data_IF_556317116746
#
_entry.id   IF_556317116746
#
_cell.length_a   1.000
_cell.length_b   1.000
_cell.length_c   1.000
_cell.angle_alpha   90.00
_cell.angle_beta   90.00
_cell.angle_gamma   90.00
#
_symmetry.space_group_name_H-M   'P 1'
#
loop_
_entity.id
_entity.type
_entity.pdbx_description
1 polymer ?
2 non-polymer ?
3 non-polymer ?
4 non-polymer ?
5 non-polymer ?
6 water ?
#
# COMPACT_ATOMS: atom_id res chain seq x y z
N UNK A 11 19.50 6.81 -14.64
CA UNK A 11 20.63 5.98 -15.14
C UNK A 11 20.08 4.64 -15.63
N UNK A 12 20.64 4.14 -16.72
CA UNK A 12 20.21 2.85 -17.28
C UNK A 12 21.33 1.85 -17.10
N UNK A 13 21.02 0.74 -16.41
CA UNK A 13 22.01 -0.29 -16.12
C UNK A 13 22.34 -1.07 -17.39
N UNK A 14 23.59 -1.54 -17.52
CA UNK A 14 23.96 -2.36 -18.68
C UNK A 14 22.99 -3.53 -18.85
N UNK A 15 22.59 -3.78 -20.10
CA UNK A 15 21.70 -4.89 -20.41
C UNK A 15 22.37 -6.25 -20.16
N UNK A 16 21.78 -7.08 -19.26
CA UNK A 16 22.39 -8.40 -19.05
C UNK A 16 22.44 -9.24 -20.32
N UNK A 17 23.48 -10.09 -20.45
CA UNK A 17 23.63 -10.85 -21.69
C UNK A 17 22.43 -11.68 -22.12
N UNK A 18 21.59 -12.15 -21.19
CA UNK A 18 20.47 -13.03 -21.52
C UNK A 18 19.19 -12.31 -21.93
N UNK A 19 19.18 -10.98 -21.83
CA UNK A 19 17.97 -10.21 -22.12
C UNK A 19 17.99 -9.68 -23.56
N UNK A 20 16.97 -10.05 -24.35
CA UNK A 20 16.96 -9.53 -25.71
C UNK A 20 16.42 -8.13 -25.83
N UNK A 21 16.96 -7.37 -26.78
CA UNK A 21 16.58 -5.99 -26.99
C UNK A 21 15.07 -5.79 -27.17
N UNK A 22 14.38 -6.75 -27.81
CA UNK A 22 12.97 -6.54 -28.12
C UNK A 22 12.06 -6.55 -26.89
N UNK A 23 12.62 -6.96 -25.76
CA UNK A 23 11.85 -6.98 -24.51
C UNK A 23 12.17 -5.78 -23.64
N UNK A 24 13.08 -4.91 -24.10
CA UNK A 24 13.49 -3.74 -23.30
C UNK A 24 12.47 -2.60 -23.37
N UNK A 25 11.98 -2.18 -22.20
CA UNK A 25 11.03 -1.08 -22.06
C UNK A 25 11.46 -0.41 -20.77
N UNK A 26 12.05 0.77 -20.89
CA UNK A 26 12.74 1.40 -19.76
C UNK A 26 11.79 2.17 -18.85
N UNK A 27 10.85 1.44 -18.27
CA UNK A 27 9.91 2.01 -17.31
C UNK A 27 10.60 2.30 -15.98
N UNK A 28 10.37 3.50 -15.42
CA UNK A 28 10.96 3.89 -14.15
C UNK A 28 9.87 3.94 -13.08
N UNK A 29 9.84 2.95 -12.20
CA UNK A 29 8.76 2.83 -11.24
C UNK A 29 8.72 3.96 -10.20
N UNK A 30 9.83 4.70 -10.08
CA UNK A 30 9.90 5.80 -9.12
C UNK A 30 9.65 7.18 -9.76
N UNK A 31 9.51 7.19 -11.09
CA UNK A 31 9.26 8.43 -11.83
C UNK A 31 8.82 8.09 -13.25
N UNK A 32 7.63 7.48 -13.39
CA UNK A 32 7.23 7.01 -14.72
C UNK A 32 6.95 8.18 -15.65
N UNK A 33 7.27 7.98 -16.94
CA UNK A 33 7.20 9.11 -17.87
C UNK A 33 5.80 9.69 -18.06
N UNK A 34 4.76 8.89 -17.84
CA UNK A 34 3.40 9.40 -18.06
C UNK A 34 2.76 9.93 -16.76
N UNK A 35 3.58 10.24 -15.74
CA UNK A 35 3.07 10.54 -14.40
C UNK A 35 2.02 11.66 -14.34
N UNK A 36 2.16 12.66 -15.22
CA UNK A 36 1.24 13.79 -15.17
C UNK A 36 -0.20 13.41 -15.52
N UNK A 37 -0.38 12.26 -16.18
CA UNK A 37 -1.71 11.74 -16.54
C UNK A 37 -2.43 11.11 -15.35
N UNK A 38 -1.70 10.89 -14.26
CA UNK A 38 -2.20 10.09 -13.12
C UNK A 38 -1.29 8.89 -13.00
N UNK A 39 -1.02 8.45 -11.76
CA UNK A 39 -0.06 7.39 -11.60
C UNK A 39 -0.59 6.04 -12.15
N UNK A 40 -1.86 5.70 -11.92
CA UNK A 40 -2.40 4.48 -12.51
C UNK A 40 -2.30 4.51 -14.03
N UNK A 41 -2.61 5.66 -14.62
CA UNK A 41 -2.48 5.87 -16.06
C UNK A 41 -1.04 5.71 -16.54
N UNK A 42 -0.11 6.20 -15.72
CA UNK A 42 1.31 6.12 -16.04
C UNK A 42 1.79 4.67 -16.07
N UNK A 43 1.34 3.87 -15.10
CA UNK A 43 1.71 2.46 -15.08
C UNK A 43 1.01 1.68 -16.18
N UNK A 44 -0.20 2.12 -16.54
CA UNK A 44 -0.99 1.42 -17.54
C UNK A 44 -0.40 1.54 -18.94
N UNK A 45 0.61 2.40 -19.12
CA UNK A 45 1.34 2.43 -20.41
C UNK A 45 1.95 1.06 -20.70
N UNK A 46 2.18 0.27 -19.64
CA UNK A 46 2.75 -1.06 -19.79
C UNK A 46 1.75 -2.05 -20.36
N UNK A 47 0.50 -1.63 -20.49
CA UNK A 47 -0.56 -2.49 -21.00
C UNK A 47 -1.08 -2.02 -22.36
N UNK A 48 -0.31 -1.16 -23.03
CA UNK A 48 -0.63 -0.82 -24.42
C UNK A 48 -0.39 -2.04 -25.31
N UNK A 49 -1.13 -2.13 -26.42
CA UNK A 49 -1.14 -3.36 -27.24
C UNK A 49 0.21 -3.83 -27.77
N UNK A 50 1.15 -2.91 -27.99
CA UNK A 50 2.48 -3.23 -28.52
C UNK A 50 3.50 -3.65 -27.44
N UNK A 51 3.07 -3.65 -26.18
CA UNK A 51 3.99 -4.00 -25.09
C UNK A 51 3.78 -5.47 -24.71
N UNK A 52 4.87 -6.28 -24.71
CA UNK A 52 4.80 -7.69 -24.32
C UNK A 52 4.32 -7.90 -22.89
N UNK A 53 3.88 -9.12 -22.57
CA UNK A 53 3.40 -9.47 -21.23
C UNK A 53 4.49 -9.34 -20.16
N UNK A 54 5.75 -9.47 -20.59
CA UNK A 54 6.90 -9.47 -19.70
C UNK A 54 8.02 -8.67 -20.37
N UNK A 55 8.46 -7.61 -19.71
CA UNK A 55 9.47 -6.73 -20.27
C UNK A 55 10.63 -6.56 -19.29
N UNK A 56 11.75 -6.07 -19.81
CA UNK A 56 12.90 -5.71 -18.98
C UNK A 56 13.10 -4.21 -19.03
N UNK A 57 13.17 -3.59 -17.85
CA UNK A 57 13.61 -2.20 -17.77
C UNK A 57 15.04 -2.09 -17.26
N UNK A 58 15.81 -1.17 -17.88
CA UNK A 58 17.18 -0.92 -17.45
C UNK A 58 17.23 0.09 -16.31
N UNK A 59 16.07 0.61 -15.94
CA UNK A 59 15.98 1.56 -14.82
C UNK A 59 16.16 0.88 -13.48
N UNK A 60 16.55 1.67 -12.49
CA UNK A 60 16.62 1.19 -11.11
C UNK A 60 17.41 -0.08 -10.93
N UNK A 61 18.51 -0.19 -11.69
CA UNK A 61 19.45 -1.30 -11.61
C UNK A 61 19.16 -2.45 -12.55
N UNK A 62 17.98 -2.43 -13.18
CA UNK A 62 17.59 -3.46 -14.16
C UNK A 62 16.72 -4.53 -13.52
N UNK A 63 15.54 -4.74 -14.09
CA UNK A 63 14.65 -5.77 -13.60
C UNK A 63 13.54 -6.11 -14.60
N UNK A 64 12.94 -7.28 -14.45
CA UNK A 64 11.75 -7.64 -15.22
C UNK A 64 10.52 -6.93 -14.67
N UNK A 65 9.50 -6.79 -15.52
CA UNK A 65 8.18 -6.34 -15.09
C UNK A 65 7.13 -7.23 -15.77
N UNK A 66 6.29 -7.90 -14.98
CA UNK A 66 5.10 -8.59 -15.51
C UNK A 66 4.01 -7.55 -15.68
N UNK A 67 3.41 -7.46 -16.87
CA UNK A 67 2.52 -6.33 -17.15
C UNK A 67 1.04 -6.67 -17.13
N UNK A 68 0.73 -7.96 -17.04
CA UNK A 68 -0.65 -8.45 -17.13
C UNK A 68 -1.02 -9.28 -15.91
N UNK A 69 -2.29 -9.17 -15.51
CA UNK A 69 -2.82 -9.91 -14.37
C UNK A 69 -2.51 -11.39 -14.38
N UNK A 70 -2.59 -12.04 -15.54
CA UNK A 70 -2.37 -13.49 -15.60
C UNK A 70 -0.99 -13.86 -15.07
N UNK A 71 0.03 -13.13 -15.53
CA UNK A 71 1.42 -13.40 -15.13
C UNK A 71 1.67 -12.96 -13.69
N UNK A 72 1.10 -11.82 -13.32
CA UNK A 72 1.29 -11.29 -11.95
C UNK A 72 0.75 -12.31 -10.95
N UNK A 73 -0.46 -12.81 -11.21
CA UNK A 73 -1.07 -13.84 -10.36
C UNK A 73 -0.23 -15.12 -10.32
N UNK A 74 0.16 -15.61 -11.50
CA UNK A 74 0.93 -16.86 -11.58
C UNK A 74 2.21 -16.76 -10.76
N UNK A 75 2.91 -15.64 -10.89
CA UNK A 75 4.21 -15.50 -10.21
C UNK A 75 4.03 -15.36 -8.70
N UNK A 76 2.98 -14.65 -8.26
CA UNK A 76 2.67 -14.57 -6.81
C UNK A 76 2.29 -15.90 -6.20
N UNK A 77 1.69 -16.78 -7.00
CA UNK A 77 1.35 -18.12 -6.53
C UNK A 77 2.58 -19.01 -6.43
N UNK A 78 3.54 -18.82 -7.33
CA UNK A 78 4.70 -19.72 -7.44
C UNK A 78 5.87 -19.20 -6.62
N UNK A 79 5.79 -19.38 -5.30
CA UNK A 79 6.85 -18.93 -4.40
C UNK A 79 8.10 -19.76 -4.53
N UNK A 80 8.02 -20.93 -5.16
CA UNK A 80 9.23 -21.74 -5.35
C UNK A 80 10.20 -21.10 -6.35
N UNK A 81 9.66 -20.50 -7.40
CA UNK A 81 10.49 -19.79 -8.39
C UNK A 81 10.66 -18.31 -8.07
N UNK A 82 9.63 -17.70 -7.49
CA UNK A 82 9.59 -16.24 -7.29
C UNK A 82 9.55 -15.96 -5.79
N UNK A 83 10.73 -15.69 -5.24
CA UNK A 83 10.89 -15.61 -3.78
C UNK A 83 10.75 -14.19 -3.23
N UNK A 84 10.16 -14.11 -2.04
CA UNK A 84 9.96 -12.85 -1.31
C UNK A 84 11.22 -12.38 -0.58
N UNK A 85 12.31 -13.13 -0.74
CA UNK A 85 13.56 -12.80 -0.03
C UNK A 85 14.05 -11.39 -0.35
N UNK A 86 13.93 -11.02 -1.62
CA UNK A 86 14.40 -9.73 -2.09
C UNK A 86 13.22 -9.15 -2.85
N UNK A 87 12.23 -8.60 -2.12
CA UNK A 87 10.96 -8.19 -2.75
C UNK A 87 10.83 -6.78 -3.25
N UNK A 88 11.84 -5.95 -3.02
CA UNK A 88 11.79 -4.55 -3.45
C UNK A 88 12.87 -4.30 -4.50
N UNK A 89 12.56 -3.37 -5.41
CA UNK A 89 13.50 -2.75 -6.35
C UNK A 89 13.80 -1.37 -5.74
N UNK A 90 15.07 -0.90 -5.76
CA UNK A 90 16.27 -1.51 -6.35
C UNK A 90 16.82 -2.64 -5.49
N UNK A 91 17.78 -3.38 -6.03
CA UNK A 91 18.32 -4.55 -5.34
C UNK A 91 18.78 -4.26 -3.92
N UNK A 92 19.42 -3.10 -3.71
CA UNK A 92 19.90 -2.77 -2.38
C UNK A 92 18.75 -2.68 -1.38
N UNK A 93 17.60 -2.19 -1.84
CA UNK A 93 16.41 -2.12 -0.99
C UNK A 93 15.87 -3.52 -0.74
N UNK A 94 15.76 -4.33 -1.80
CA UNK A 94 15.25 -5.68 -1.60
C UNK A 94 16.17 -6.52 -0.70
N UNK A 95 17.48 -6.31 -0.82
CA UNK A 95 18.43 -7.03 0.03
C UNK A 95 18.32 -6.62 1.51
N UNK A 96 18.20 -5.32 1.73
CA UNK A 96 18.03 -4.82 3.10
C UNK A 96 16.68 -5.17 3.72
N UNK A 97 15.67 -5.31 2.88
CA UNK A 97 14.31 -5.57 3.34
C UNK A 97 14.25 -6.91 4.08
N UNK A 98 13.89 -6.85 5.36
CA UNK A 98 13.89 -8.06 6.18
C UNK A 98 12.67 -8.18 7.07
N UNK A 99 11.60 -7.46 6.72
CA UNK A 99 10.40 -7.49 7.54
C UNK A 99 9.76 -8.88 7.54
N UNK A 100 9.05 -9.19 8.61
CA UNK A 100 8.40 -10.49 8.78
C UNK A 100 6.89 -10.25 8.80
N UNK A 101 6.11 -11.06 8.04
CA UNK A 101 6.53 -12.22 7.27
C UNK A 101 6.84 -12.01 5.79
N UNK A 102 6.82 -10.74 5.35
CA UNK A 102 6.88 -10.45 3.93
C UNK A 102 8.26 -10.64 3.25
N UNK A 103 9.31 -10.86 4.02
CA UNK A 103 10.62 -11.21 3.41
C UNK A 103 10.87 -12.74 3.42
N UNK A 104 9.85 -13.49 3.80
CA UNK A 104 9.96 -14.95 3.86
C UNK A 104 9.05 -15.64 2.86
N UNK A 105 9.46 -16.84 2.43
CA UNK A 105 8.60 -17.72 1.65
C UNK A 105 7.97 -18.80 2.53
N UNK A 106 6.85 -19.37 2.09
CA UNK A 106 6.48 -20.65 2.69
C UNK A 106 7.62 -21.65 2.44
N UNK A 107 7.81 -22.63 3.35
CA UNK A 107 7.04 -22.87 4.56
C UNK A 107 7.30 -21.93 5.74
N UNK A 108 8.48 -21.33 5.79
CA UNK A 108 8.91 -20.54 6.97
C UNK A 108 7.94 -19.41 7.33
N UNK A 109 7.40 -18.77 6.31
CA UNK A 109 6.60 -17.58 6.47
C UNK A 109 5.38 -17.83 7.35
N UNK A 110 4.77 -19.01 7.17
CA UNK A 110 3.37 -19.14 7.57
C UNK A 110 3.15 -18.99 9.08
N UNK A 111 4.08 -19.52 9.86
CA UNK A 111 3.93 -19.51 11.31
C UNK A 111 3.85 -18.12 11.90
N UNK A 112 4.35 -17.10 11.18
CA UNK A 112 4.29 -15.72 11.69
C UNK A 112 2.99 -14.99 11.36
N UNK A 113 2.22 -15.52 10.43
CA UNK A 113 1.00 -14.81 10.04
C UNK A 113 -0.05 -14.68 11.14
N UNK A 114 -0.18 -15.72 11.96
CA UNK A 114 -1.20 -15.68 13.00
C UNK A 114 -0.94 -14.57 14.02
N UNK A 115 0.33 -14.33 14.33
CA UNK A 115 0.65 -13.28 15.29
C UNK A 115 0.31 -11.91 14.69
N UNK A 116 0.66 -11.70 13.42
CA UNK A 116 0.33 -10.44 12.76
C UNK A 116 -1.20 -10.27 12.73
N UNK A 117 -1.90 -11.35 12.41
CA UNK A 117 -3.35 -11.31 12.30
C UNK A 117 -3.98 -10.87 13.61
N UNK A 118 -3.40 -11.31 14.73
CA UNK A 118 -3.86 -10.98 16.08
C UNK A 118 -3.85 -9.49 16.35
N UNK A 119 -2.83 -8.81 15.85
CA UNK A 119 -2.64 -7.39 16.12
C UNK A 119 -3.23 -6.42 15.12
N UNK A 120 -3.46 -6.85 13.87
CA UNK A 120 -4.06 -5.92 12.90
C UNK A 120 -5.27 -6.48 12.17
N UNK A 121 -5.67 -7.69 12.51
CA UNK A 121 -6.77 -8.39 11.82
C UNK A 121 -8.15 -8.04 12.34
N UNK A 122 -9.13 -8.83 11.93
CA UNK A 122 -10.53 -8.51 12.21
C UNK A 122 -10.88 -8.34 13.71
N UNK A 123 -10.41 -9.25 14.59
CA UNK A 123 -10.77 -9.02 16.01
C UNK A 123 -10.30 -7.67 16.54
N UNK A 124 -9.16 -7.18 16.05
CA UNK A 124 -8.67 -5.86 16.45
C UNK A 124 -9.49 -4.69 15.84
N UNK A 125 -9.94 -4.85 14.60
CA UNK A 125 -10.86 -3.90 13.97
C UNK A 125 -12.12 -3.72 14.86
N UNK A 126 -12.60 -4.82 15.42
CA UNK A 126 -13.72 -4.77 16.37
C UNK A 126 -13.40 -3.97 17.63
N UNK A 127 -12.20 -4.17 18.16
CA UNK A 127 -11.76 -3.43 19.37
C UNK A 127 -11.64 -1.91 19.08
N UNK A 128 -11.37 -1.57 17.82
CA UNK A 128 -11.15 -0.18 17.41
C UNK A 128 -12.35 0.50 16.75
N UNK A 129 -13.39 -0.28 16.46
CA UNK A 129 -14.55 0.20 15.70
C UNK A 129 -15.04 1.61 16.12
N UNK A 130 -15.35 1.78 17.41
CA UNK A 130 -15.88 3.05 17.90
C UNK A 130 -14.89 4.20 17.73
N UNK A 131 -13.61 3.93 17.99
CA UNK A 131 -12.60 4.96 17.90
C UNK A 131 -12.35 5.37 16.45
N UNK A 132 -12.42 4.41 15.54
CA UNK A 132 -12.28 4.71 14.11
C UNK A 132 -13.40 5.66 13.68
N UNK A 133 -14.63 5.28 14.04
CA UNK A 133 -15.82 6.06 13.72
C UNK A 133 -15.71 7.47 14.31
N UNK A 134 -15.39 7.54 15.59
CA UNK A 134 -15.31 8.83 16.30
C UNK A 134 -14.27 9.79 15.70
N UNK A 135 -13.10 9.26 15.36
CA UNK A 135 -12.05 10.10 14.80
C UNK A 135 -12.41 10.62 13.42
N UNK A 136 -12.99 9.78 12.58
CA UNK A 136 -13.38 10.22 11.24
C UNK A 136 -14.37 11.38 11.37
N UNK A 137 -15.36 11.19 12.22
CA UNK A 137 -16.40 12.21 12.40
C UNK A 137 -15.82 13.50 12.94
N UNK A 138 -14.93 13.41 13.93
CA UNK A 138 -14.37 14.62 14.52
C UNK A 138 -13.45 15.39 13.55
N UNK A 139 -12.61 14.66 12.82
CA UNK A 139 -11.75 15.31 11.85
C UNK A 139 -12.57 16.02 10.78
N UNK A 140 -13.59 15.33 10.27
CA UNK A 140 -14.41 15.89 9.19
C UNK A 140 -15.25 17.06 9.67
N UNK A 141 -15.85 16.93 10.86
CA UNK A 141 -16.62 18.06 11.40
C UNK A 141 -15.74 19.29 11.61
N UNK A 142 -14.48 19.09 12.00
CA UNK A 142 -13.59 20.24 12.20
C UNK A 142 -13.30 20.97 10.87
N UNK A 143 -13.19 20.21 9.77
CA UNK A 143 -12.94 20.79 8.45
C UNK A 143 -14.19 21.44 7.85
N UNK A 144 -15.35 20.82 8.12
CA UNK A 144 -16.61 21.16 7.43
C UNK A 144 -16.90 22.67 7.29
N UNK A 145 -16.87 23.43 8.40
CA UNK A 145 -17.22 24.85 8.25
C UNK A 145 -16.19 25.71 7.52
N UNK A 146 -14.97 25.19 7.31
CA UNK A 146 -13.89 25.97 6.66
C UNK A 146 -14.12 26.19 5.18
N UNK A 147 -14.86 25.28 4.54
CA UNK A 147 -15.05 25.33 3.08
C UNK A 147 -13.82 25.02 2.25
N UNK A 148 -12.80 24.44 2.89
CA UNK A 148 -11.60 24.05 2.20
C UNK A 148 -10.75 23.17 3.12
N UNK A 149 -9.91 22.37 2.49
CA UNK A 149 -8.87 21.65 3.24
C UNK A 149 -7.76 21.24 2.29
N UNK A 150 -6.62 20.89 2.89
CA UNK A 150 -5.53 20.24 2.19
C UNK A 150 -5.70 18.78 2.57
N UNK A 151 -6.38 18.00 1.72
CA UNK A 151 -6.87 16.69 2.17
C UNK A 151 -5.76 15.74 2.63
N UNK A 152 -4.59 15.79 1.97
CA UNK A 152 -3.52 14.85 2.36
C UNK A 152 -3.06 15.06 3.78
N UNK A 153 -2.86 16.33 4.16
CA UNK A 153 -2.37 16.62 5.50
C UNK A 153 -3.49 16.70 6.54
N UNK A 154 -4.69 17.07 6.09
CA UNK A 154 -5.78 17.35 7.02
C UNK A 154 -6.63 16.14 7.38
N UNK A 155 -6.58 15.11 6.54
CA UNK A 155 -7.38 13.93 6.79
C UNK A 155 -6.69 12.61 6.41
N UNK A 156 -6.21 12.52 5.18
CA UNK A 156 -5.64 11.26 4.69
C UNK A 156 -4.50 10.75 5.56
N UNK A 157 -3.63 11.64 6.01
CA UNK A 157 -2.58 11.28 6.95
C UNK A 157 -3.12 11.06 8.37
N UNK A 158 -3.69 12.09 9.01
CA UNK A 158 -4.00 11.92 10.44
C UNK A 158 -5.00 10.84 10.78
N UNK A 159 -5.96 10.57 9.90
CA UNK A 159 -6.98 9.58 10.24
C UNK A 159 -6.39 8.15 10.39
N UNK A 160 -5.83 7.57 9.32
CA UNK A 160 -5.27 6.24 9.51
C UNK A 160 -4.03 6.23 10.42
N UNK A 161 -3.21 7.28 10.36
CA UNK A 161 -2.00 7.24 11.17
C UNK A 161 -2.30 7.32 12.66
N UNK A 162 -3.27 8.13 13.06
CA UNK A 162 -3.62 8.17 14.48
C UNK A 162 -4.28 6.87 14.94
N UNK A 163 -5.09 6.23 14.10
CA UNK A 163 -5.62 4.93 14.50
C UNK A 163 -4.46 3.95 14.69
N UNK A 164 -3.48 3.99 13.78
CA UNK A 164 -2.37 3.07 13.93
C UNK A 164 -1.54 3.36 15.18
N UNK A 165 -1.26 4.64 15.43
CA UNK A 165 -0.42 4.97 16.59
C UNK A 165 -1.14 4.57 17.88
N UNK A 166 -2.46 4.70 17.89
CA UNK A 166 -3.28 4.24 19.03
C UNK A 166 -3.14 2.73 19.21
N UNK A 167 -3.31 2.01 18.12
CA UNK A 167 -3.24 0.55 18.19
C UNK A 167 -1.87 0.07 18.63
N UNK A 168 -0.83 0.78 18.18
CA UNK A 168 0.55 0.41 18.49
C UNK A 168 1.05 1.03 19.81
N UNK A 169 0.23 1.86 20.45
CA UNK A 169 0.65 2.50 21.72
C UNK A 169 1.84 3.42 21.56
N UNK A 170 1.91 4.11 20.42
CA UNK A 170 2.99 5.06 20.15
C UNK A 170 2.51 6.51 20.18
N UNK A 171 3.33 7.43 20.71
CA UNK A 171 2.91 8.82 20.83
C UNK A 171 2.68 9.52 19.49
N UNK A 172 1.60 10.29 19.38
CA UNK A 172 1.33 10.99 18.14
C UNK A 172 2.44 11.99 17.76
N UNK A 173 3.16 12.52 18.75
CA UNK A 173 4.22 13.46 18.42
C UNK A 173 5.39 12.80 17.68
N UNK A 174 5.40 11.47 17.63
CA UNK A 174 6.43 10.73 16.88
C UNK A 174 6.08 10.57 15.39
N UNK A 175 4.87 10.97 15.01
CA UNK A 175 4.43 10.76 13.62
C UNK A 175 5.36 11.39 12.55
N UNK A 176 5.74 12.67 12.70
CA UNK A 176 6.56 13.25 11.61
C UNK A 176 7.82 12.46 11.31
N UNK A 177 8.50 12.00 12.35
CA UNK A 177 9.73 11.24 12.17
C UNK A 177 9.42 9.89 11.53
N UNK A 178 8.46 9.16 12.10
CA UNK A 178 8.14 7.82 11.60
C UNK A 178 7.61 7.86 10.17
N UNK A 179 6.79 8.87 9.86
CA UNK A 179 6.24 9.00 8.52
C UNK A 179 7.35 9.33 7.51
N UNK A 180 8.30 10.18 7.90
CA UNK A 180 9.43 10.44 7.03
C UNK A 180 10.20 9.14 6.71
N UNK A 181 10.51 8.36 7.74
CA UNK A 181 11.30 7.14 7.54
C UNK A 181 10.57 6.14 6.67
N UNK A 182 9.28 5.94 6.96
CA UNK A 182 8.46 5.01 6.20
C UNK A 182 8.44 5.42 4.73
N UNK A 183 8.27 6.71 4.46
CA UNK A 183 8.28 7.21 3.10
C UNK A 183 9.62 6.98 2.38
N UNK A 184 10.73 6.91 3.11
CA UNK A 184 12.00 6.64 2.44
C UNK A 184 12.11 5.20 1.97
N UNK A 185 11.30 4.31 2.54
CA UNK A 185 11.29 2.91 2.14
C UNK A 185 10.40 2.64 0.93
N UNK A 186 9.50 3.57 0.62
CA UNK A 186 8.52 3.36 -0.47
C UNK A 186 8.65 4.37 -1.62
N UNK A 187 9.02 5.61 -1.29
CA UNK A 187 9.19 6.69 -2.27
C UNK A 187 10.39 7.54 -1.82
N UNK A 188 11.61 6.95 -1.83
CA UNK A 188 12.78 7.66 -1.30
C UNK A 188 13.04 9.02 -1.97
N UNK A 189 13.36 10.02 -1.16
CA UNK A 189 13.70 11.33 -1.69
C UNK A 189 15.17 11.39 -2.11
N UNK A 190 15.91 10.33 -1.84
CA UNK A 190 17.33 10.23 -2.21
C UNK A 190 18.31 10.54 -1.10
N UNK A 191 17.82 11.08 0.00
CA UNK A 191 18.71 11.43 1.12
C UNK A 191 19.09 10.24 1.99
N UNK A 192 18.32 9.15 1.88
CA UNK A 192 18.55 7.96 2.69
C UNK A 192 18.39 6.73 1.83
N UNK A 193 19.29 5.76 1.96
CA UNK A 193 19.10 4.46 1.32
C UNK A 193 18.00 3.73 2.11
N UNK A 194 17.46 2.68 1.51
CA UNK A 194 16.52 1.83 2.25
C UNK A 194 17.19 1.32 3.52
N UNK A 195 18.42 0.83 3.43
CA UNK A 195 19.11 0.29 4.60
C UNK A 195 19.21 1.33 5.73
N UNK A 196 19.52 2.57 5.38
CA UNK A 196 19.59 3.64 6.39
C UNK A 196 18.23 3.94 7.01
N UNK A 197 17.18 3.98 6.18
CA UNK A 197 15.84 4.25 6.72
C UNK A 197 15.41 3.09 7.62
N UNK A 198 15.69 1.86 7.19
CA UNK A 198 15.41 0.67 8.00
C UNK A 198 16.13 0.69 9.35
N UNK A 199 17.42 1.00 9.32
CA UNK A 199 18.17 1.07 10.54
C UNK A 199 17.66 2.15 11.48
N UNK A 200 17.23 3.28 10.92
CA UNK A 200 16.63 4.33 11.74
C UNK A 200 15.32 3.87 12.37
N UNK A 201 14.53 3.11 11.61
CA UNK A 201 13.26 2.63 12.15
C UNK A 201 13.54 1.63 13.30
N UNK A 202 14.54 0.80 13.10
CA UNK A 202 14.96 -0.14 14.12
C UNK A 202 15.59 0.56 15.34
N UNK A 203 16.30 1.67 15.11
CA UNK A 203 16.82 2.50 16.21
C UNK A 203 15.67 2.94 17.11
N UNK A 204 14.54 3.29 16.49
CA UNK A 204 13.34 3.68 17.22
C UNK A 204 12.73 2.48 17.95
N UNK A 205 12.55 1.39 17.22
CA UNK A 205 11.78 0.26 17.75
C UNK A 205 12.47 -0.58 18.80
N UNK A 206 13.79 -0.77 18.67
CA UNK A 206 14.47 -1.75 19.54
C UNK A 206 14.28 -1.49 21.07
N UNK A 207 14.48 -0.23 21.52
CA UNK A 207 14.29 0.04 22.98
C UNK A 207 12.85 -0.15 23.40
N UNK A 208 11.92 0.17 22.49
CA UNK A 208 10.49 0.10 22.84
C UNK A 208 10.08 -1.35 22.94
N UNK A 209 10.56 -2.18 22.03
CA UNK A 209 10.31 -3.60 22.08
C UNK A 209 10.86 -4.20 23.38
N UNK A 210 12.07 -3.82 23.78
CA UNK A 210 12.56 -4.42 25.01
C UNK A 210 11.79 -3.90 26.23
N UNK A 211 11.44 -2.61 26.23
CA UNK A 211 10.60 -2.08 27.32
C UNK A 211 9.30 -2.89 27.47
N UNK A 212 8.68 -3.24 26.36
CA UNK A 212 7.39 -3.91 26.37
C UNK A 212 7.47 -5.44 26.54
N UNK A 213 8.66 -5.99 26.35
CA UNK A 213 8.94 -7.37 26.75
C UNK A 213 9.16 -7.42 28.26
N UNK A 214 9.75 -6.37 28.82
CA UNK A 214 9.93 -6.27 30.28
C UNK A 214 8.62 -5.98 31.01
N UNK A 215 7.82 -5.07 30.45
CA UNK A 215 6.59 -4.60 31.06
C UNK A 215 5.52 -4.53 29.98
N UNK A 216 4.91 -5.68 29.67
CA UNK A 216 3.95 -5.73 28.57
C UNK A 216 2.72 -4.88 28.81
N UNK A 217 2.27 -4.21 27.75
CA UNK A 217 0.93 -3.58 27.71
C UNK A 217 -0.02 -4.39 26.81
N UNK A 218 -1.10 -3.74 26.33
CA UNK A 218 -2.09 -4.43 25.50
C UNK A 218 -2.04 -3.96 24.04
N UNK A 219 -1.08 -3.09 23.75
CA UNK A 219 -0.89 -2.51 22.43
C UNK A 219 -0.25 -3.53 21.49
N UNK A 220 -0.30 -3.25 20.18
CA UNK A 220 0.22 -4.16 19.18
C UNK A 220 1.70 -4.52 19.34
N UNK A 221 2.52 -3.55 19.76
CA UNK A 221 3.93 -3.84 19.88
C UNK A 221 4.16 -4.80 21.05
N UNK A 222 3.48 -4.57 22.18
CA UNK A 222 3.55 -5.51 23.30
C UNK A 222 3.10 -6.90 22.90
N UNK A 223 2.02 -6.99 22.13
CA UNK A 223 1.50 -8.31 21.74
C UNK A 223 2.49 -9.05 20.82
N UNK A 224 3.05 -8.35 19.84
CA UNK A 224 4.05 -8.97 18.99
C UNK A 224 5.28 -9.37 19.81
N UNK A 225 5.76 -8.46 20.67
CA UNK A 225 7.04 -8.65 21.37
C UNK A 225 7.00 -9.80 22.36
N UNK A 226 5.81 -10.12 22.83
CA UNK A 226 5.59 -11.21 23.78
C UNK A 226 4.90 -12.41 23.15
N UNK A 227 4.78 -12.38 21.82
CA UNK A 227 4.05 -13.42 21.11
C UNK A 227 4.73 -14.77 21.03
N UNK A 228 3.93 -15.75 20.66
CA UNK A 228 4.45 -17.07 20.35
C UNK A 228 4.21 -17.31 18.88
N UNK A 229 5.10 -18.10 18.30
CA UNK A 229 5.07 -18.46 16.89
C UNK A 229 5.06 -19.99 16.87
N UNK A 230 3.95 -20.56 16.41
CA UNK A 230 3.74 -22.01 16.49
C UNK A 230 4.27 -22.60 17.80
N UNK A 231 3.85 -21.97 18.88
CA UNK A 231 4.04 -22.50 20.22
C UNK A 231 5.39 -22.25 20.88
N UNK A 232 6.28 -21.50 20.21
CA UNK A 232 7.57 -21.14 20.83
C UNK A 232 7.71 -19.61 20.86
N UNK A 233 8.55 -19.07 21.76
CA UNK A 233 8.59 -17.61 21.93
C UNK A 233 9.19 -16.92 20.71
N UNK A 234 8.61 -15.79 20.34
CA UNK A 234 9.20 -14.94 19.31
C UNK A 234 10.53 -14.39 19.86
N UNK A 235 11.51 -14.21 18.99
CA UNK A 235 12.76 -13.56 19.41
C UNK A 235 12.65 -12.03 19.29
N UNK A 236 13.49 -11.30 20.01
CA UNK A 236 13.45 -9.84 19.97
C UNK A 236 13.63 -9.36 18.53
N UNK A 237 14.55 -9.99 17.82
CA UNK A 237 14.82 -9.65 16.43
C UNK A 237 13.59 -9.90 15.54
N UNK A 238 12.99 -11.10 15.61
CA UNK A 238 11.77 -11.37 14.86
C UNK A 238 10.69 -10.34 15.18
N UNK A 239 10.53 -10.00 16.46
CA UNK A 239 9.51 -9.01 16.86
C UNK A 239 9.77 -7.65 16.18
N UNK A 240 11.03 -7.23 16.15
CA UNK A 240 11.40 -5.97 15.52
C UNK A 240 11.04 -5.99 14.03
N UNK A 241 11.36 -7.11 13.38
CA UNK A 241 11.14 -7.23 11.95
C UNK A 241 9.66 -7.28 11.61
N UNK A 242 8.86 -7.84 12.50
CA UNK A 242 7.40 -7.78 12.32
C UNK A 242 6.84 -6.39 12.57
N UNK A 243 7.31 -5.75 13.64
CA UNK A 243 6.83 -4.40 13.94
C UNK A 243 7.19 -3.41 12.84
N UNK A 244 8.33 -3.62 12.18
CA UNK A 244 8.70 -2.75 11.05
C UNK A 244 7.62 -2.80 9.97
N UNK A 245 7.16 -4.01 9.65
CA UNK A 245 6.14 -4.18 8.62
C UNK A 245 4.86 -3.48 9.05
N UNK A 246 4.47 -3.67 10.30
CA UNK A 246 3.24 -3.06 10.79
C UNK A 246 3.30 -1.54 10.70
N UNK A 247 4.43 -0.96 11.07
CA UNK A 247 4.60 0.51 10.98
C UNK A 247 4.46 1.02 9.53
N UNK A 248 5.13 0.34 8.60
CA UNK A 248 5.03 0.76 7.18
C UNK A 248 3.59 0.59 6.67
N UNK A 249 2.96 -0.53 6.98
CA UNK A 249 1.55 -0.71 6.61
C UNK A 249 0.65 0.35 7.21
N UNK A 250 0.89 0.70 8.48
CA UNK A 250 0.07 1.68 9.16
C UNK A 250 0.25 3.10 8.63
N UNK A 251 1.46 3.42 8.19
CA UNK A 251 1.79 4.82 7.87
C UNK A 251 1.81 5.15 6.37
N UNK A 252 1.79 4.14 5.50
CA UNK A 252 1.94 4.44 4.08
C UNK A 252 1.09 3.64 3.11
N UNK A 253 -0.10 3.22 3.54
CA UNK A 253 -0.96 2.48 2.61
C UNK A 253 -2.30 3.21 2.44
N UNK A 254 -3.18 3.02 3.41
CA UNK A 254 -4.48 3.70 3.43
C UNK A 254 -4.32 5.22 3.30
N UNK A 255 -3.28 5.78 3.90
CA UNK A 255 -2.98 7.21 3.78
C UNK A 255 -2.99 7.68 2.34
N UNK A 256 -2.34 6.92 1.45
CA UNK A 256 -2.28 7.29 0.05
C UNK A 256 -3.57 6.97 -0.67
N UNK A 257 -4.14 5.79 -0.36
CA UNK A 257 -5.34 5.37 -1.05
C UNK A 257 -6.51 6.33 -0.83
N UNK A 258 -6.66 6.85 0.38
CA UNK A 258 -7.77 7.77 0.66
C UNK A 258 -7.72 9.00 -0.26
N UNK A 259 -6.51 9.49 -0.54
CA UNK A 259 -6.39 10.66 -1.42
C UNK A 259 -6.77 10.36 -2.86
N UNK A 260 -6.45 9.18 -3.39
CA UNK A 260 -6.88 8.83 -4.75
C UNK A 260 -8.39 8.81 -4.80
N UNK A 261 -8.99 8.24 -3.76
CA UNK A 261 -10.45 8.07 -3.74
C UNK A 261 -11.14 9.40 -3.62
N UNK A 262 -10.63 10.28 -2.75
CA UNK A 262 -11.27 11.58 -2.55
C UNK A 262 -11.07 12.49 -3.74
N UNK A 263 -9.93 12.37 -4.42
CA UNK A 263 -9.71 13.14 -5.64
C UNK A 263 -10.74 12.71 -6.69
N UNK A 264 -10.93 11.40 -6.83
CA UNK A 264 -11.92 10.89 -7.77
C UNK A 264 -13.31 11.43 -7.43
N UNK A 265 -13.70 11.35 -6.17
CA UNK A 265 -15.03 11.82 -5.78
C UNK A 265 -15.20 13.33 -6.00
N UNK A 266 -14.13 14.10 -5.77
CA UNK A 266 -14.17 15.56 -6.01
C UNK A 266 -14.43 15.87 -7.48
N UNK A 267 -13.95 15.01 -8.35
CA UNK A 267 -14.03 15.21 -9.79
C UNK A 267 -15.28 14.55 -10.39
N UNK A 268 -16.04 13.79 -9.58
CA UNK A 268 -17.20 13.05 -10.11
C UNK A 268 -18.45 13.21 -9.26
N UNK A 269 -19.16 14.34 -9.45
CA UNK A 269 -20.41 14.57 -8.71
C UNK A 269 -21.43 13.44 -8.85
N UNK A 270 -21.50 12.82 -10.02
CA UNK A 270 -22.41 11.69 -10.25
C UNK A 270 -22.16 10.51 -9.30
N UNK A 271 -20.89 10.18 -9.10
CA UNK A 271 -20.54 9.10 -8.20
C UNK A 271 -20.80 9.45 -6.73
N UNK A 272 -20.60 10.72 -6.37
CA UNK A 272 -20.94 11.17 -5.02
C UNK A 272 -22.43 10.99 -4.79
N UNK A 273 -23.22 11.45 -5.77
CA UNK A 273 -24.69 11.40 -5.65
C UNK A 273 -25.18 9.97 -5.52
N UNK A 274 -24.56 9.07 -6.28
CA UNK A 274 -24.88 7.65 -6.21
C UNK A 274 -24.74 7.09 -4.79
N UNK A 275 -23.66 7.42 -4.10
CA UNK A 275 -23.43 6.91 -2.75
C UNK A 275 -24.27 7.61 -1.68
N UNK A 276 -24.64 8.86 -1.93
CA UNK A 276 -25.52 9.61 -1.04
C UNK A 276 -26.95 9.04 -1.12
N UNK A 277 -27.41 8.82 -2.35
CA UNK A 277 -28.76 8.27 -2.60
C UNK A 277 -28.86 6.81 -2.21
N UNK A 278 -27.80 6.04 -2.45
CA UNK A 278 -27.82 4.60 -2.17
C UNK A 278 -26.61 4.22 -1.31
N UNK A 279 -26.64 4.56 -0.01
CA UNK A 279 -25.49 4.34 0.86
C UNK A 279 -25.14 2.87 1.05
N UNK A 280 -26.10 1.98 0.76
CA UNK A 280 -25.86 0.54 0.81
C UNK A 280 -24.78 0.11 -0.19
N UNK A 281 -24.52 0.96 -1.20
CA UNK A 281 -23.53 0.68 -2.23
C UNK A 281 -22.11 1.03 -1.79
N UNK A 282 -21.95 1.63 -0.61
CA UNK A 282 -20.61 2.08 -0.19
C UNK A 282 -19.56 0.96 -0.10
N UNK A 283 -19.89 -0.20 0.50
CA UNK A 283 -18.92 -1.31 0.48
C UNK A 283 -18.50 -1.73 -0.94
N UNK A 284 -19.46 -1.84 -1.88
CA UNK A 284 -19.10 -2.17 -3.25
C UNK A 284 -18.28 -1.06 -3.91
N UNK A 285 -18.62 0.20 -3.60
CA UNK A 285 -17.85 1.33 -4.10
C UNK A 285 -16.40 1.30 -3.62
N UNK A 286 -16.22 0.96 -2.34
CA UNK A 286 -14.88 0.77 -1.76
C UNK A 286 -14.09 -0.24 -2.61
N UNK A 287 -14.72 -1.37 -2.95
CA UNK A 287 -14.02 -2.41 -3.70
C UNK A 287 -13.64 -1.96 -5.10
N UNK A 288 -14.54 -1.22 -5.74
CA UNK A 288 -14.28 -0.76 -7.09
C UNK A 288 -13.23 0.34 -7.09
N UNK A 289 -13.21 1.16 -6.05
CA UNK A 289 -12.15 2.16 -5.90
C UNK A 289 -10.79 1.49 -5.58
N UNK A 290 -10.83 0.40 -4.81
CA UNK A 290 -9.60 -0.38 -4.56
C UNK A 290 -9.03 -0.97 -5.84
N UNK A 291 -9.90 -1.31 -6.79
CA UNK A 291 -9.44 -1.76 -8.09
C UNK A 291 -8.88 -0.62 -8.93
N UNK A 292 -9.67 0.45 -9.08
CA UNK A 292 -9.30 1.51 -9.99
C UNK A 292 -8.09 2.31 -9.52
N UNK A 293 -7.98 2.49 -8.20
CA UNK A 293 -6.90 3.31 -7.63
C UNK A 293 -5.94 2.46 -6.81
N UNK A 294 -5.82 1.21 -7.26
CA UNK A 294 -4.81 0.30 -6.71
C UNK A 294 -3.43 0.99 -6.79
N UNK A 295 -2.56 0.68 -5.82
CA UNK A 295 -1.41 1.58 -5.63
C UNK A 295 -0.10 0.94 -5.22
N UNK A 296 -0.08 -0.38 -5.09
CA UNK A 296 1.14 -1.08 -4.64
C UNK A 296 1.85 -1.80 -5.78
N UNK A 297 3.18 -1.76 -5.76
CA UNK A 297 3.96 -2.58 -6.69
C UNK A 297 5.25 -3.04 -6.02
N UNK A 298 5.23 -4.27 -5.49
CA UNK A 298 6.50 -4.92 -5.13
C UNK A 298 6.75 -6.15 -6.03
N UNK A 299 7.60 -7.06 -5.60
CA UNK A 299 7.95 -8.14 -6.51
C UNK A 299 8.72 -9.21 -5.83
N UNK A 300 9.53 -9.91 -6.62
CA UNK A 300 10.16 -11.15 -6.16
C UNK A 300 11.53 -11.31 -6.81
N UNK A 301 12.29 -12.29 -6.36
CA UNK A 301 13.58 -12.61 -6.97
C UNK A 301 13.56 -14.06 -7.46
N UNK A 302 14.15 -14.28 -8.63
CA UNK A 302 14.21 -15.64 -9.17
C UNK A 302 15.13 -16.53 -8.35
N UNK A 303 14.63 -17.70 -7.98
CA UNK A 303 15.42 -18.65 -7.18
C UNK A 303 16.23 -19.60 -8.04
N UNK A 304 15.93 -19.64 -9.33
CA UNK A 304 16.64 -20.49 -10.28
C UNK A 304 16.42 -19.95 -11.68
N UNK A 305 17.21 -20.42 -12.63
CA UNK A 305 16.89 -20.13 -14.02
C UNK A 305 15.51 -20.73 -14.30
N UNK A 306 14.71 -20.01 -15.09
CA UNK A 306 13.33 -20.39 -15.28
C UNK A 306 12.78 -19.76 -16.56
N UNK A 307 12.19 -20.58 -17.43
CA UNK A 307 11.53 -20.07 -18.60
C UNK A 307 10.06 -19.82 -18.26
N UNK A 308 9.66 -18.56 -18.34
CA UNK A 308 8.34 -18.13 -17.92
C UNK A 308 7.68 -17.41 -19.08
N UNK A 309 6.57 -17.97 -19.59
CA UNK A 309 5.87 -17.39 -20.74
C UNK A 309 6.82 -17.04 -21.89
N UNK A 310 7.67 -18.00 -22.23
CA UNK A 310 8.58 -17.89 -23.36
C UNK A 310 9.79 -17.02 -23.14
N UNK A 311 9.97 -16.55 -21.90
CA UNK A 311 11.09 -15.65 -21.60
C UNK A 311 12.08 -16.33 -20.66
N UNK A 312 13.38 -16.29 -20.99
CA UNK A 312 14.40 -16.86 -20.14
C UNK A 312 14.76 -15.93 -18.98
N UNK A 313 14.36 -16.33 -17.78
CA UNK A 313 14.74 -15.63 -16.55
C UNK A 313 15.92 -16.35 -15.92
N UNK A 314 16.81 -15.60 -15.26
CA UNK A 314 18.01 -16.18 -14.65
C UNK A 314 17.93 -16.06 -13.12
N UNK A 315 18.47 -17.04 -12.42
CA UNK A 315 18.59 -16.94 -10.97
C UNK A 315 19.19 -15.60 -10.57
N UNK A 316 18.54 -14.95 -9.61
CA UNK A 316 18.98 -13.65 -9.12
C UNK A 316 18.30 -12.48 -9.80
N UNK A 317 17.67 -12.71 -10.96
CA UNK A 317 16.95 -11.60 -11.62
C UNK A 317 15.81 -11.14 -10.69
N UNK A 318 15.60 -9.84 -10.63
CA UNK A 318 14.42 -9.33 -9.93
C UNK A 318 13.26 -9.19 -10.90
N UNK A 319 12.06 -9.42 -10.41
CA UNK A 319 10.87 -9.20 -11.21
C UNK A 319 9.84 -8.40 -10.41
N UNK A 320 9.49 -7.24 -10.96
CA UNK A 320 8.42 -6.43 -10.38
C UNK A 320 7.08 -7.02 -10.84
N UNK A 321 6.18 -7.22 -9.89
CA UNK A 321 4.89 -7.86 -10.13
C UNK A 321 3.81 -6.88 -9.61
N UNK A 322 3.51 -5.85 -10.39
CA UNK A 322 2.70 -4.76 -9.81
C UNK A 322 1.28 -5.17 -9.42
N UNK A 323 1.01 -5.20 -8.11
CA UNK A 323 -0.33 -5.50 -7.63
C UNK A 323 -1.35 -4.58 -8.29
N UNK A 324 -0.94 -3.34 -8.51
CA UNK A 324 -1.79 -2.32 -9.13
C UNK A 324 -2.29 -2.73 -10.50
N UNK A 325 -1.49 -3.47 -11.26
CA UNK A 325 -1.79 -3.68 -12.67
C UNK A 325 -2.85 -4.73 -12.96
N UNK A 326 -3.02 -5.72 -12.09
CA UNK A 326 -3.94 -6.83 -12.40
C UNK A 326 -5.34 -6.30 -12.68
N UNK A 327 -5.85 -5.45 -11.78
CA UNK A 327 -7.23 -4.97 -11.90
C UNK A 327 -7.42 -3.96 -13.02
N UNK A 328 -6.33 -3.33 -13.46
CA UNK A 328 -6.39 -2.35 -14.56
C UNK A 328 -6.30 -3.01 -15.92
N UNK A 329 -5.93 -4.28 -15.94
CA UNK A 329 -5.79 -5.06 -17.16
C UNK A 329 -7.16 -5.27 -17.81
N UNK A 330 -7.32 -4.81 -19.05
CA UNK A 330 -8.59 -4.99 -19.77
C UNK A 330 -8.96 -6.48 -19.91
N UNK A 331 -7.96 -7.35 -19.79
CA UNK A 331 -8.16 -8.81 -19.80
C UNK A 331 -8.76 -9.33 -18.49
N UNK A 332 -8.77 -8.49 -17.45
CA UNK A 332 -9.42 -8.83 -16.18
C UNK A 332 -10.74 -8.10 -15.95
N UNK A 333 -10.79 -6.84 -16.40
CA UNK A 333 -11.99 -6.01 -16.27
C UNK A 333 -12.17 -5.14 -17.50
N UNK A 334 -13.34 -5.26 -18.12
CA UNK A 334 -13.66 -4.42 -19.27
C UNK A 334 -13.74 -2.94 -18.88
N UNK A 335 -13.39 -2.06 -19.82
CA UNK A 335 -13.34 -0.63 -19.57
C UNK A 335 -12.65 -0.34 -18.22
N UNK A 336 -11.41 -0.83 -18.07
CA UNK A 336 -10.80 -0.83 -16.72
C UNK A 336 -10.59 0.55 -16.08
N UNK A 337 -10.46 1.60 -16.88
CA UNK A 337 -10.26 2.93 -16.28
C UNK A 337 -11.57 3.59 -15.85
N UNK A 338 -12.69 2.97 -16.23
CA UNK A 338 -14.01 3.45 -15.83
C UNK A 338 -14.37 2.92 -14.45
N UNK A 339 -14.85 3.81 -13.60
CA UNK A 339 -15.35 3.43 -12.28
C UNK A 339 -16.84 3.12 -12.36
N UNK A 340 -17.20 1.87 -12.08
CA UNK A 340 -18.59 1.43 -12.07
C UNK A 340 -18.88 0.73 -10.75
N UNK A 341 -19.57 1.41 -9.84
CA UNK A 341 -19.89 0.82 -8.53
C UNK A 341 -20.78 -0.44 -8.62
N UNK A 342 -21.43 -0.63 -9.76
CA UNK A 342 -22.27 -1.82 -9.99
C UNK A 342 -21.54 -2.93 -10.77
N UNK A 343 -20.23 -2.78 -10.97
CA UNK A 343 -19.43 -3.79 -11.64
C UNK A 343 -19.63 -5.16 -10.96
N UNK A 344 -19.93 -6.18 -11.76
CA UNK A 344 -20.36 -7.48 -11.21
C UNK A 344 -19.25 -8.38 -10.64
N UNK A 345 -18.14 -8.47 -11.37
CA UNK A 345 -16.97 -9.19 -10.93
C UNK A 345 -15.80 -8.21 -10.90
N UNK A 346 -15.50 -7.69 -9.72
CA UNK A 346 -14.42 -6.73 -9.53
C UNK A 346 -13.14 -7.52 -9.28
N UNK A 347 -12.38 -7.74 -10.34
CA UNK A 347 -11.16 -8.52 -10.25
C UNK A 347 -9.98 -7.60 -9.96
N UNK A 348 -9.18 -7.95 -8.94
CA UNK A 348 -8.01 -7.15 -8.59
C UNK A 348 -7.10 -7.96 -7.70
N UNK A 349 -5.86 -7.46 -7.55
CA UNK A 349 -4.92 -8.03 -6.59
C UNK A 349 -4.39 -6.88 -5.72
N UNK A 350 -5.26 -5.96 -5.32
CA UNK A 350 -4.81 -4.74 -4.67
C UNK A 350 -4.13 -5.03 -3.34
N UNK A 351 -4.62 -6.06 -2.66
CA UNK A 351 -4.11 -6.50 -1.35
C UNK A 351 -3.17 -7.69 -1.50
N UNK A 352 -2.64 -7.88 -2.70
CA UNK A 352 -1.70 -8.97 -2.98
C UNK A 352 -2.38 -10.24 -3.48
N UNK A 353 -1.60 -11.31 -3.54
CA UNK A 353 -2.06 -12.55 -4.12
C UNK A 353 -1.11 -13.63 -3.67
N UNK A 354 -1.66 -14.83 -3.47
CA UNK A 354 -0.82 -15.95 -3.03
C UNK A 354 -0.75 -16.05 -1.53
N UNK A 355 0.40 -16.46 -1.01
CA UNK A 355 0.51 -16.74 0.43
C UNK A 355 0.70 -15.48 1.29
N UNK A 356 0.93 -14.34 0.64
CA UNK A 356 1.18 -13.12 1.38
C UNK A 356 0.03 -12.12 1.34
N UNK A 357 -1.19 -12.60 1.17
CA UNK A 357 -2.34 -11.70 1.15
C UNK A 357 -2.33 -10.75 2.35
N UNK A 358 -2.62 -9.48 2.11
CA UNK A 358 -2.58 -8.46 3.15
C UNK A 358 -3.37 -8.84 4.41
N UNK A 359 -2.72 -8.75 5.56
CA UNK A 359 -3.42 -9.01 6.82
C UNK A 359 -4.08 -7.75 7.37
N UNK A 360 -3.71 -6.59 6.82
CA UNK A 360 -4.28 -5.31 7.23
C UNK A 360 -5.55 -4.93 6.48
N UNK A 361 -5.99 -5.80 5.59
CA UNK A 361 -7.04 -5.38 4.65
C UNK A 361 -8.41 -5.10 5.29
N UNK A 362 -8.70 -5.75 6.41
CA UNK A 362 -9.96 -5.49 7.09
C UNK A 362 -9.94 -4.13 7.75
N UNK A 363 -8.81 -3.78 8.35
CA UNK A 363 -8.62 -2.44 8.87
C UNK A 363 -8.70 -1.39 7.75
N UNK A 364 -8.02 -1.66 6.64
CA UNK A 364 -8.04 -0.74 5.49
C UNK A 364 -9.45 -0.51 4.97
N UNK A 365 -10.20 -1.60 4.76
CA UNK A 365 -11.57 -1.44 4.27
C UNK A 365 -12.45 -0.68 5.26
N UNK A 366 -12.30 -0.93 6.57
CA UNK A 366 -13.09 -0.19 7.52
C UNK A 366 -12.79 1.30 7.44
N UNK A 367 -11.50 1.64 7.36
CA UNK A 367 -11.10 3.05 7.30
C UNK A 367 -11.65 3.70 6.05
N UNK A 368 -11.62 2.98 4.94
CA UNK A 368 -12.14 3.51 3.67
C UNK A 368 -13.65 3.73 3.74
N UNK A 369 -14.37 2.70 4.14
CA UNK A 369 -15.83 2.75 4.20
C UNK A 369 -16.31 3.81 5.19
N UNK A 370 -15.70 3.90 6.36
CA UNK A 370 -16.06 4.94 7.33
C UNK A 370 -15.80 6.33 6.72
N UNK A 371 -14.67 6.50 6.04
CA UNK A 371 -14.37 7.78 5.42
C UNK A 371 -15.42 8.16 4.37
N UNK A 372 -15.74 7.23 3.47
CA UNK A 372 -16.73 7.52 2.41
C UNK A 372 -18.08 7.92 3.02
N UNK A 373 -18.52 7.16 4.02
CA UNK A 373 -19.83 7.42 4.61
C UNK A 373 -19.84 8.76 5.34
N UNK A 374 -18.85 8.97 6.20
CA UNK A 374 -18.87 10.12 7.09
C UNK A 374 -18.49 11.41 6.37
N UNK A 375 -17.68 11.32 5.32
CA UNK A 375 -17.39 12.51 4.53
C UNK A 375 -18.64 12.93 3.76
N UNK A 376 -19.28 12.00 3.06
CA UNK A 376 -20.43 12.36 2.21
C UNK A 376 -21.66 12.78 3.01
N UNK A 377 -21.76 12.28 4.25
CA UNK A 377 -22.80 12.73 5.18
C UNK A 377 -22.71 14.21 5.50
N UNK A 378 -21.49 14.73 5.61
CA UNK A 378 -21.27 16.10 6.08
C UNK A 378 -20.95 17.06 4.95
N UNK A 379 -20.21 16.57 3.95
CA UNK A 379 -19.71 17.40 2.85
C UNK A 379 -20.03 16.68 1.53
N UNK A 380 -21.33 16.68 1.13
CA UNK A 380 -21.74 15.95 -0.07
C UNK A 380 -21.27 16.59 -1.37
N UNK A 381 -20.99 17.88 -1.30
CA UNK A 381 -20.71 18.68 -2.50
C UNK A 381 -19.38 19.36 -2.29
N UNK A 382 -18.38 18.96 -3.08
CA UNK A 382 -17.03 19.55 -2.97
C UNK A 382 -16.33 19.38 -4.31
N UNK A 383 -15.25 20.13 -4.50
CA UNK A 383 -14.53 20.07 -5.77
C UNK A 383 -13.04 20.31 -5.54
N UNK A 384 -12.25 20.08 -6.57
CA UNK A 384 -10.84 20.46 -6.57
C UNK A 384 -10.76 21.97 -6.52
N UNK A 385 -9.80 22.50 -5.76
CA UNK A 385 -9.57 23.95 -5.68
C UNK A 385 -9.36 24.58 -7.06
N UNK A 386 -9.84 25.83 -7.23
CA UNK A 386 -9.68 26.57 -8.50
C UNK A 386 -8.26 26.51 -9.05
N UNK A 387 -8.14 26.10 -10.31
CA UNK A 387 -6.86 26.12 -11.01
C UNK A 387 -5.81 25.14 -10.52
N UNK A 388 -6.20 24.21 -9.65
CA UNK A 388 -5.24 23.21 -9.16
C UNK A 388 -5.09 22.05 -10.14
N UNK A 389 -3.86 21.56 -10.26
CA UNK A 389 -3.56 20.39 -11.08
C UNK A 389 -2.98 19.38 -10.10
N UNK A 390 -3.70 18.28 -9.91
CA UNK A 390 -3.32 17.29 -8.89
C UNK A 390 -2.14 16.47 -9.39
N UNK A 391 -1.08 16.46 -8.58
CA UNK A 391 0.17 15.76 -8.92
C UNK A 391 0.26 14.46 -8.13
N UNK A 392 0.53 13.37 -8.82
CA UNK A 392 0.78 12.08 -8.18
C UNK A 392 2.27 11.80 -8.01
N UNK A 393 2.56 10.77 -7.23
CA UNK A 393 3.94 10.32 -7.00
C UNK A 393 3.95 8.80 -7.04
N UNK A 394 5.06 8.23 -7.52
CA UNK A 394 5.13 6.79 -7.77
C UNK A 394 6.24 6.11 -6.99
N UNK A 395 6.01 4.85 -6.62
CA UNK A 395 7.08 4.05 -6.01
C UNK A 395 6.51 2.71 -5.64
N UNK A 396 7.05 2.13 -4.56
CA UNK A 396 6.52 0.85 -4.06
C UNK A 396 5.04 1.02 -3.69
N UNK A 397 4.73 2.15 -3.05
CA UNK A 397 3.36 2.58 -2.86
C UNK A 397 3.23 3.95 -3.52
N UNK A 398 2.23 4.12 -4.37
CA UNK A 398 2.05 5.41 -5.08
C UNK A 398 1.12 6.29 -4.28
N UNK A 399 1.15 7.59 -4.57
CA UNK A 399 0.33 8.52 -3.81
C UNK A 399 0.02 9.82 -4.51
N UNK A 400 -0.55 10.74 -3.73
CA UNK A 400 -0.98 12.06 -4.20
C UNK A 400 -0.18 13.09 -3.45
N UNK A 401 0.48 14.00 -4.17
CA UNK A 401 1.35 14.97 -3.49
C UNK A 401 0.57 15.96 -2.63
N UNK A 402 -0.53 16.47 -3.18
CA UNK A 402 -1.39 17.42 -2.49
C UNK A 402 -2.77 17.35 -3.10
N UNK A 403 -3.78 17.56 -2.26
CA UNK A 403 -5.17 17.52 -2.73
C UNK A 403 -5.99 18.66 -2.12
N UNK A 404 -5.87 19.86 -2.71
CA UNK A 404 -6.65 20.97 -2.18
C UNK A 404 -8.11 20.89 -2.64
N UNK A 405 -9.02 20.86 -1.66
CA UNK A 405 -10.45 20.75 -1.93
C UNK A 405 -11.14 22.01 -1.44
N UNK A 406 -12.25 22.34 -2.10
CA UNK A 406 -13.10 23.47 -1.67
C UNK A 406 -14.58 23.07 -1.70
N UNK A 407 -15.37 23.78 -0.91
CA UNK A 407 -16.81 23.59 -0.90
C UNK A 407 -17.46 24.81 -0.27
N UNK A 408 -18.75 24.96 -0.54
CA UNK A 408 -19.56 26.00 0.09
C UNK A 408 -20.11 25.44 1.42
N UNK A 409 -19.72 26.03 2.56
CA UNK A 409 -20.25 25.55 3.83
C UNK A 409 -21.80 25.48 3.90
N UNK A 410 -22.50 26.32 3.14
CA UNK A 410 -23.98 26.26 3.15
C UNK A 410 -24.55 24.92 2.67
N UNK A 411 -23.75 24.17 1.95
CA UNK A 411 -24.20 22.92 1.35
C UNK A 411 -23.81 21.73 2.22
N UNK A 412 -23.21 22.02 3.37
CA UNK A 412 -22.78 20.97 4.30
C UNK A 412 -23.78 20.76 5.43
N UNK A 413 -23.54 19.69 6.20
CA UNK A 413 -24.42 19.33 7.30
C UNK A 413 -23.59 18.90 8.52
N UNK A 414 -23.76 19.59 9.64
CA UNK A 414 -23.22 19.12 10.91
C UNK A 414 -24.15 18.05 11.44
N UNK A 415 -23.60 16.90 11.81
CA UNK A 415 -24.43 15.81 12.32
C UNK A 415 -24.91 16.11 13.74
#
# INVERSE_FOLDING_TARGET
MTTETIQSNANLAPLPPHVPEHLVFDFDMYNPSNLSAGVQEAWAVLQESNVPDLVWTRCNGGHWIATRGQLIREAYEDYRHFSSECPFIPREAGEAYDFIPTSMDPPEQRQFRALANQVVGMPVVDKLENRIQELACSLIESLRPQGQCNFTEDYAEPFPIRIFMLLAGLPEEDIPHLKYLTDQMTRPDGSMTFAEAKEALYDYLIPIIEQRRQKPGTDAISIVANGQVNGRPITSDEAKRMCGLLLVGGLDTVVNFLSFSMEFLAKSPEHRQELIERPERIPAACEELLRRFSLVADGRILTSDYEFHGVQLKKGDQILLPQMLSGLDERENACPMHVDFSRQKVSHTTFGHGSHLCLGQHLARREIIVTLKEWLTRIPDFSIAPGAQIQHKSGIVSGVQALPLVWDPATTKAV
#
